data_IF_696415427706
#
_entry.id   IF_696415427706
#
_cell.length_a   1.000
_cell.length_b   1.000
_cell.length_c   1.000
_cell.angle_alpha   90.00
_cell.angle_beta   90.00
_cell.angle_gamma   90.00
#
_symmetry.space_group_name_H-M   'P 1'
#
loop_
_entity.id
_entity.type
_entity.pdbx_description
1 polymer ?
#
# COMPACT_ATOMS: atom_id res chain seq x y z
N UNK A 1 -4.85 -21.70 -74.74
CA UNK A 1 -5.58 -22.21 -73.40
C UNK A 1 -5.14 -23.77 -72.72
N UNK A 2 -4.77 -22.98 -71.58
CA UNK A 2 -4.22 -22.77 -70.24
C UNK A 2 -2.96 -23.24 -69.27
N UNK A 3 -2.63 -22.47 -68.82
CA UNK A 3 -1.75 -23.12 -67.36
C UNK A 3 -2.33 -22.36 -66.42
N UNK A 4 -3.41 -23.46 -65.64
CA UNK A 4 -3.47 -23.28 -63.70
C UNK A 4 -2.34 -22.50 -62.95
N UNK A 5 -2.91 -21.36 -62.25
CA UNK A 5 -2.46 -20.89 -61.69
C UNK A 5 -2.49 -21.52 -60.23
N UNK A 6 -1.37 -21.90 -59.24
CA UNK A 6 -1.19 -22.92 -57.99
C UNK A 6 -1.85 -21.73 -57.31
N UNK A 7 -2.79 -21.59 -56.50
CA UNK A 7 -3.23 -20.93 -55.57
C UNK A 7 -1.84 -21.10 -53.64
N UNK A 8 -1.78 -20.11 -53.01
CA UNK A 8 -1.01 -20.41 -51.92
C UNK A 8 -2.00 -20.79 -50.74
N UNK A 9 -1.77 -22.17 -49.93
CA UNK A 9 -2.08 -22.77 -49.38
C UNK A 9 -2.19 -22.12 -48.09
N UNK A 10 -2.91 -21.26 -47.81
CA UNK A 10 -3.05 -20.33 -46.28
C UNK A 10 -2.91 -21.60 -45.06
N UNK A 11 -1.89 -21.99 -44.42
CA UNK A 11 -1.70 -22.92 -43.30
C UNK A 11 -2.41 -22.66 -42.44
N UNK A 12 -3.57 -23.12 -41.81
CA UNK A 12 -4.68 -22.34 -40.87
C UNK A 12 -4.31 -23.46 -39.59
N UNK A 13 -3.24 -22.12 -38.89
CA UNK A 13 -2.74 -23.18 -37.13
C UNK A 13 -3.92 -23.13 -36.51
N UNK A 14 -4.15 -24.68 -36.44
CA UNK A 14 -5.45 -25.08 -36.09
C UNK A 14 -6.20 -24.46 -34.47
N UNK A 15 -7.19 -23.83 -34.58
CA UNK A 15 -7.88 -23.16 -33.93
C UNK A 15 -7.58 -22.96 -32.24
N UNK A 16 -7.65 -24.99 -32.26
CA UNK A 16 -7.48 -25.33 -30.62
C UNK A 16 -5.90 -25.24 -29.80
N UNK A 17 -5.10 -25.37 -30.61
CA UNK A 17 -3.61 -25.05 -30.32
C UNK A 17 -3.31 -23.40 -29.63
N UNK A 18 -3.81 -22.73 -30.73
CA UNK A 18 -3.86 -21.15 -30.00
C UNK A 18 -4.36 -21.06 -28.79
N UNK A 19 -6.11 -21.84 -28.47
CA UNK A 19 -6.73 -22.21 -27.04
C UNK A 19 -5.81 -22.40 -25.97
N UNK A 20 -5.32 -23.56 -25.99
CA UNK A 20 -4.10 -24.44 -25.41
C UNK A 20 -3.59 -23.56 -24.78
N UNK A 21 -2.38 -22.89 -25.59
CA UNK A 21 -1.94 -22.00 -25.63
C UNK A 21 -2.27 -20.83 -24.53
N UNK A 22 -3.05 -19.94 -24.90
CA UNK A 22 -3.78 -18.81 -24.57
C UNK A 22 -4.15 -19.64 -22.94
N UNK A 23 -4.81 -20.75 -22.53
CA UNK A 23 -4.90 -20.69 -21.68
C UNK A 23 -3.64 -21.45 -20.47
N UNK A 24 -3.14 -21.80 -20.68
CA UNK A 24 -2.12 -22.21 -20.04
C UNK A 24 -1.12 -21.05 -19.82
N UNK A 25 -1.14 -20.24 -20.54
CA UNK A 25 -0.66 -18.26 -19.98
C UNK A 25 -1.12 -18.06 -19.24
N UNK A 26 -2.63 -18.09 -19.47
CA UNK A 26 -3.44 -17.26 -18.35
C UNK A 26 -3.44 -18.01 -16.69
N UNK A 27 -3.39 -19.47 -17.21
CA UNK A 27 -3.03 -20.40 -15.71
C UNK A 27 -1.61 -20.25 -15.06
N UNK A 28 -1.15 -19.98 -15.80
CA UNK A 28 0.49 -19.60 -15.10
C UNK A 28 0.54 -18.33 -14.81
N UNK A 29 -0.35 -16.87 -15.63
CA UNK A 29 -0.12 -15.70 -14.39
C UNK A 29 -0.96 -15.53 -13.30
N UNK A 30 -1.79 -16.18 -13.37
CA UNK A 30 -3.40 -16.38 -12.67
C UNK A 30 -2.33 -16.80 -11.14
N UNK A 31 -1.76 -17.81 -11.24
CA UNK A 31 -0.80 -19.20 -10.26
C UNK A 31 0.19 -17.76 -9.76
N UNK A 32 0.94 -17.31 -11.18
CA UNK A 32 1.97 -16.11 -10.13
C UNK A 32 1.72 -15.10 -9.85
N UNK A 33 -0.13 -14.78 -9.88
CA UNK A 33 -0.59 -13.18 -9.45
C UNK A 33 -0.77 -14.21 -7.85
N UNK A 34 -1.86 -15.06 -7.75
CA UNK A 34 -2.24 -15.83 -6.48
C UNK A 34 -0.80 -16.35 -5.90
N UNK A 35 0.30 -16.52 -6.17
CA UNK A 35 1.32 -17.06 -5.35
C UNK A 35 2.15 -16.15 -5.05
N UNK A 36 2.45 -14.40 -5.81
CA UNK A 36 3.32 -13.25 -5.08
C UNK A 36 2.32 -12.41 -4.38
N UNK A 37 0.65 -12.84 -4.08
CA UNK A 37 -0.17 -12.04 -3.61
C UNK A 37 0.30 -12.22 -1.47
N UNK A 38 1.95 -12.29 -0.73
CA UNK A 38 1.79 -13.20 0.33
C UNK A 38 3.75 -12.58 0.50
N UNK A 39 3.99 -11.05 0.15
CA UNK A 39 5.23 -10.41 0.63
C UNK A 39 4.85 -9.27 1.51
N UNK A 40 3.95 -9.03 2.19
CA UNK A 40 3.64 -8.07 3.09
C UNK A 40 4.00 -8.21 4.10
N UNK A 41 5.31 -8.40 4.23
CA UNK A 41 6.10 -9.24 5.28
C UNK A 41 7.48 -9.45 5.81
N UNK A 42 8.05 -8.09 5.43
CA UNK A 42 9.03 -7.81 6.12
C UNK A 42 9.20 -6.78 7.15
N UNK A 43 8.45 -6.67 8.36
CA UNK A 43 8.91 -5.59 9.49
C UNK A 43 9.86 -4.53 9.22
N UNK A 44 9.70 -3.49 8.99
CA UNK A 44 10.52 -2.43 8.64
C UNK A 44 9.75 -1.49 10.00
N UNK A 45 10.65 -1.72 11.04
CA UNK A 45 10.88 -0.87 12.10
C UNK A 45 11.34 0.18 12.03
N UNK A 46 10.53 1.24 12.34
CA UNK A 46 10.86 2.40 11.87
C UNK A 46 12.10 3.20 12.52
N UNK A 47 13.63 3.72 11.88
CA UNK A 47 15.02 3.26 12.40
C UNK A 47 14.84 4.62 13.86
N UNK A 48 13.59 4.96 14.63
CA UNK A 48 13.60 6.21 15.07
C UNK A 48 13.27 5.35 16.10
N UNK A 49 12.84 3.89 16.92
CA UNK A 49 12.44 3.00 17.68
C UNK A 49 13.06 2.72 18.51
N UNK A 50 13.03 3.29 19.77
CA UNK A 50 14.31 3.07 21.17
C UNK A 50 15.17 4.29 21.04
N UNK A 51 15.35 5.33 20.24
CA UNK A 51 15.40 6.57 20.13
C UNK A 51 15.02 7.33 20.96
N UNK A 52 15.46 8.59 22.13
CA UNK A 52 14.68 9.09 22.81
C UNK A 52 14.02 10.14 21.82
N UNK A 53 12.86 10.63 22.11
CA UNK A 53 12.26 11.99 21.44
C UNK A 53 13.12 13.27 21.60
N UNK A 54 13.32 14.25 20.52
CA UNK A 54 14.08 15.45 20.83
C UNK A 54 13.14 16.47 21.80
N UNK A 55 13.67 16.73 22.56
CA UNK A 55 13.29 18.08 23.46
C UNK A 55 12.60 18.95 22.74
N UNK A 56 10.89 19.10 22.93
CA UNK A 56 9.88 19.59 22.43
C UNK A 56 8.97 20.44 22.79
N UNK A 57 8.96 21.86 22.91
CA UNK A 57 7.98 22.86 23.49
C UNK A 57 7.05 23.76 22.59
N UNK A 58 5.91 23.43 22.57
CA UNK A 58 4.90 23.58 21.97
C UNK A 58 4.31 24.42 22.50
N UNK A 59 3.97 26.13 22.19
CA UNK A 59 2.79 26.93 21.87
C UNK A 59 1.27 25.54 22.12
N UNK A 60 0.18 26.56 22.89
CA UNK A 60 -1.05 25.12 23.29
C UNK A 60 -2.26 26.24 21.91
N UNK A 61 -2.60 24.63 20.89
CA UNK A 61 -3.91 25.26 20.02
C UNK A 61 -4.83 25.79 20.83
N UNK A 62 -5.14 25.46 21.85
CA UNK A 62 -6.38 25.49 23.26
C UNK A 62 -6.28 26.63 23.43
N UNK A 63 -5.53 28.00 23.46
CA UNK A 63 -5.34 29.47 23.67
C UNK A 63 -5.11 29.28 25.21
N UNK A 64 -3.74 27.76 25.80
CA UNK A 64 -3.88 28.15 27.39
C UNK A 64 -2.27 28.62 27.11
N UNK A 65 -2.32 29.28 28.63
CA UNK A 65 -0.87 30.09 28.47
C UNK A 65 0.63 29.53 28.69
N UNK A 66 0.56 28.32 29.22
CA UNK A 66 0.95 26.97 29.74
C UNK A 66 1.90 26.57 28.05
N UNK A 67 3.24 26.56 28.00
CA UNK A 67 3.68 25.52 27.00
C UNK A 67 3.43 23.82 27.25
N UNK A 68 3.49 23.37 26.16
CA UNK A 68 3.63 21.54 26.44
C UNK A 68 4.72 21.20 26.09
N UNK A 69 5.30 20.44 26.77
CA UNK A 69 6.59 20.05 27.17
C UNK A 69 6.91 18.60 27.00
N UNK A 70 7.66 17.57 26.11
CA UNK A 70 7.52 15.86 26.35
C UNK A 70 8.15 15.30 27.68
N UNK A 71 8.36 16.72 28.51
CA UNK A 71 8.96 16.53 30.03
C UNK A 71 7.08 15.70 30.60
N UNK A 72 6.35 16.43 30.66
CA UNK A 72 5.20 16.18 30.78
C UNK A 72 4.23 15.09 30.63
N UNK A 73 4.68 14.33 29.63
CA UNK A 73 4.60 13.19 29.28
C UNK A 73 5.21 12.11 29.88
N UNK A 74 6.55 12.55 30.26
CA UNK A 74 7.57 10.95 30.70
C UNK A 74 6.52 10.50 31.99
N UNK A 75 7.18 9.11 32.02
CA UNK A 75 6.74 8.02 32.82
C UNK A 75 5.08 7.55 32.61
N UNK A 76 4.40 8.25 31.65
CA UNK A 76 3.81 7.39 30.92
C UNK A 76 3.46 6.61 29.74
N UNK A 77 2.53 6.31 29.07
CA UNK A 77 2.71 5.48 27.84
C UNK A 77 1.83 6.68 27.10
N UNK A 78 2.04 7.59 26.03
CA UNK A 78 1.34 8.45 25.36
C UNK A 78 1.61 8.19 23.96
N UNK A 79 0.50 8.34 23.58
CA UNK A 79 0.56 8.45 21.74
C UNK A 79 0.44 9.90 21.39
N UNK A 80 1.58 10.12 20.48
CA UNK A 80 1.77 11.33 19.88
C UNK A 80 1.32 11.76 18.18
N UNK A 81 0.39 12.24 18.18
CA UNK A 81 -0.24 11.81 16.46
C UNK A 81 -0.29 13.15 15.62
N UNK A 82 0.08 13.31 15.05
CA UNK A 82 0.29 14.28 13.80
C UNK A 82 -0.45 14.57 12.79
N UNK A 83 -1.35 15.72 13.10
CA UNK A 83 -2.77 16.46 12.01
C UNK A 83 -2.21 17.83 11.56
N UNK A 84 -3.38 17.78 10.60
CA UNK A 84 -3.58 18.97 10.03
C UNK A 84 -5.46 19.02 9.43
N UNK A 85 -5.50 20.21 9.54
CA UNK A 85 -7.60 20.52 8.96
C UNK A 85 -7.31 20.22 7.70
N UNK A 86 -6.62 20.00 7.01
CA UNK A 86 -6.94 19.56 5.41
C UNK A 86 -6.31 18.15 5.22
N UNK A 87 -6.23 17.37 6.11
CA UNK A 87 -5.80 16.11 5.99
C UNK A 87 -6.72 15.12 5.95
N UNK A 88 -7.24 14.83 5.26
CA UNK A 88 -8.87 13.76 4.93
C UNK A 88 -8.27 12.56 5.40
N UNK A 89 -7.55 11.88 5.89
CA UNK A 89 -7.02 10.33 6.58
C UNK A 89 -7.63 10.95 8.12
N UNK A 90 -6.79 11.97 8.43
CA UNK A 90 -6.83 12.37 9.63
C UNK A 90 -8.24 12.66 10.22
N UNK A 91 -9.52 13.10 9.17
CA UNK A 91 -10.42 13.21 9.95
C UNK A 91 -11.06 11.94 10.06
N UNK A 92 -10.94 10.82 9.63
CA UNK A 92 -11.03 9.85 9.71
C UNK A 92 -10.73 8.73 11.20
N UNK A 93 -9.64 9.44 11.63
CA UNK A 93 -9.12 8.39 12.39
C UNK A 93 -9.36 9.26 14.17
N UNK A 94 -9.73 10.62 13.29
CA UNK A 94 -9.09 11.27 14.73
C UNK A 94 -10.82 11.19 15.77
N UNK A 95 -11.93 10.55 15.54
CA UNK A 95 -13.03 10.56 15.95
C UNK A 95 -12.94 8.77 16.75
N UNK A 96 -11.83 7.93 16.23
CA UNK A 96 -11.86 7.23 16.92
C UNK A 96 -10.15 6.84 18.31
N UNK A 97 -9.45 7.71 18.13
CA UNK A 97 -8.39 8.80 18.74
C UNK A 97 -9.53 9.51 19.94
N UNK A 98 -10.13 10.28 19.73
CA UNK A 98 -11.15 10.69 20.97
C UNK A 98 -11.77 9.83 21.86
N UNK A 99 -12.13 8.53 21.45
CA UNK A 99 -13.19 7.55 22.29
C UNK A 99 -12.20 6.95 23.36
N UNK A 100 -10.26 7.24 22.90
CA UNK A 100 -9.15 6.52 23.90
C UNK A 100 -9.16 7.48 25.02
N UNK A 101 -9.21 8.84 24.88
CA UNK A 101 -9.15 9.43 25.46
C UNK A 101 -9.72 9.89 26.83
#
# INVERSE_FOLDING_TARGET
MNPIETSPTRRRRAPWVNLVVLALLAAALFTLMFLRGGRVGDAQRHRAVGLALPALELAPLSGSSTSVTLRDLRGKVAVVNFWATWCGPCHRELPDLAALA
#
